data_IF_473633562269
#
_entry.id   IF_473633562269
#
_cell.length_a   1.000
_cell.length_b   1.000
_cell.length_c   1.000
_cell.angle_alpha   90.00
_cell.angle_beta   90.00
_cell.angle_gamma   90.00
#
_symmetry.space_group_name_H-M   'P 1'
#
loop_
_entity.id
_entity.type
_entity.pdbx_description
1 polymer ?
#
# COMPACT_ATOMS: atom_id res chain seq x y z
N UNK A 1 5.50 -10.79 9.46
CA UNK A 1 4.03 -10.11 9.81
C UNK A 1 3.94 -8.93 8.59
N UNK A 2 3.32 -9.33 7.07
CA UNK A 2 3.51 -8.23 6.47
C UNK A 2 3.05 -7.36 6.47
N UNK A 3 3.71 -6.06 6.88
CA UNK A 3 2.95 -4.75 6.96
C UNK A 3 3.09 -3.92 5.57
N UNK A 4 2.07 -3.50 5.02
CA UNK A 4 2.10 -3.20 3.62
C UNK A 4 0.42 -2.17 3.49
N UNK A 5 0.88 -1.25 4.25
CA UNK A 5 0.00 -0.10 3.14
C UNK A 5 -0.02 1.51 3.56
N UNK A 6 0.31 2.38 2.81
CA UNK A 6 1.16 3.44 2.79
C UNK A 6 0.08 4.56 3.20
N UNK A 7 -0.24 5.31 4.05
CA UNK A 7 -1.11 6.76 3.76
C UNK A 7 -0.43 8.00 3.96
N UNK A 8 -0.79 8.27 2.15
CA UNK A 8 0.03 9.68 2.09
C UNK A 8 -1.48 10.02 2.21
N UNK A 9 -1.90 11.28 3.11
CA UNK A 9 -2.68 12.01 2.93
C UNK A 9 -2.15 13.44 2.44
N UNK A 10 -2.45 13.13 1.42
CA UNK A 10 -1.81 14.41 -0.33
C UNK A 10 -2.07 15.70 0.66
N UNK A 11 -0.88 16.94 1.04
CA UNK A 11 -1.41 18.32 1.09
C UNK A 11 0.08 18.90 0.95
N UNK A 12 0.45 19.32 -0.08
CA UNK A 12 1.66 19.76 -0.42
C UNK A 12 3.08 18.90 -1.41
N UNK A 13 3.46 19.59 -2.09
CA UNK A 13 4.70 19.95 -3.31
C UNK A 13 5.35 18.75 -4.01
N UNK A 14 4.84 19.37 -5.07
CA UNK A 14 5.20 18.03 -6.62
C UNK A 14 6.20 19.29 -6.99
N UNK A 15 7.38 18.72 -6.66
CA UNK A 15 8.66 19.24 -7.06
C UNK A 15 8.97 18.63 -8.82
N UNK A 16 9.19 19.12 -9.51
CA UNK A 16 9.54 18.44 -11.11
C UNK A 16 10.15 17.36 -11.11
N UNK A 17 10.37 16.20 -11.84
CA UNK A 17 11.33 15.60 -11.24
C UNK A 17 11.26 15.26 -13.39
N UNK A 18 12.54 16.08 -14.03
CA UNK A 18 13.41 15.54 -15.26
C UNK A 18 13.39 13.91 -15.03
N UNK A 19 13.61 13.59 -16.45
CA UNK A 19 14.02 12.43 -16.74
C UNK A 19 15.66 12.23 -17.30
N UNK A 20 16.34 11.77 -16.67
CA UNK A 20 17.92 11.18 -16.70
C UNK A 20 18.17 10.23 -17.02
N UNK A 21 18.88 10.33 -18.22
CA UNK A 21 19.27 9.24 -19.05
C UNK A 21 19.72 7.96 -18.28
N UNK A 22 19.47 6.64 -18.31
CA UNK A 22 20.51 5.04 -17.77
C UNK A 22 21.18 4.75 -18.70
N UNK A 23 22.69 5.00 -18.82
CA UNK A 23 23.57 4.19 -19.19
C UNK A 23 24.12 2.80 -18.33
N UNK A 24 24.12 1.35 -19.44
CA UNK A 24 24.04 0.37 -19.02
C UNK A 24 26.09 0.63 -18.47
N UNK A 25 26.51 -0.17 -17.64
CA UNK A 25 27.71 -0.72 -17.02
C UNK A 25 28.01 -1.91 -17.49
N UNK A 26 29.24 -2.00 -17.66
CA UNK A 26 29.86 -3.04 -18.57
C UNK A 26 30.50 -4.15 -17.11
N UNK A 27 29.98 -5.27 -17.19
CA UNK A 27 30.21 -6.58 -16.51
C UNK A 27 31.69 -6.87 -16.77
N UNK A 28 32.39 -7.42 -16.23
CA UNK A 28 34.14 -8.00 -16.37
C UNK A 28 33.39 -9.43 -16.73
N UNK A 29 34.01 -10.13 -17.54
CA UNK A 29 34.10 -11.88 -18.24
C UNK A 29 35.03 -12.23 -16.93
N UNK A 30 34.45 -13.05 -15.87
CA UNK A 30 35.03 -14.30 -15.30
C UNK A 30 35.31 -15.30 -15.82
N UNK A 31 36.49 -16.06 -16.14
CA UNK A 31 36.30 -17.38 -16.75
C UNK A 31 35.34 -18.70 -15.93
N UNK A 32 35.13 -19.57 -16.73
CA UNK A 32 33.85 -20.26 -16.48
C UNK A 32 35.56 -21.52 -15.92
N UNK A 33 35.20 -22.29 -14.70
CA UNK A 33 36.17 -23.69 -14.95
C UNK A 33 35.48 -24.26 -14.65
N UNK A 34 35.96 -25.12 -15.82
CA UNK A 34 34.97 -26.83 -15.76
C UNK A 34 35.75 -27.70 -15.10
N UNK A 35 35.18 -28.01 -13.53
CA UNK A 35 35.15 -29.27 -12.72
C UNK A 35 33.62 -29.75 -12.98
N UNK A 36 33.17 -30.67 -13.55
CA UNK A 36 31.88 -32.11 -13.77
C UNK A 36 32.17 -32.51 -12.35
N UNK A 37 30.81 -31.48 -11.55
CA UNK A 37 30.11 -32.04 -10.82
C UNK A 37 29.27 -33.29 -11.37
N UNK A 38 29.36 -34.67 -10.68
CA UNK A 38 28.32 -35.65 -11.01
C UNK A 38 27.11 -35.69 -11.42
N UNK A 39 26.83 -36.27 -12.30
CA UNK A 39 24.80 -35.59 -12.00
C UNK A 39 24.23 -36.52 -11.32
N UNK A 40 23.54 -35.69 -10.36
CA UNK A 40 22.66 -36.28 -9.53
C UNK A 40 21.40 -36.71 -10.55
N UNK A 41 21.01 -37.48 -10.26
CA UNK A 41 19.95 -38.83 -11.16
C UNK A 41 18.67 -38.10 -11.23
N UNK A 42 17.80 -38.06 -12.15
CA UNK A 42 16.82 -36.65 -12.66
C UNK A 42 15.56 -37.07 -11.06
N UNK A 43 15.09 -36.63 -10.67
CA UNK A 43 14.45 -36.31 -9.18
C UNK A 43 12.90 -36.69 -10.17
N UNK A 44 12.81 -37.87 -9.59
CA UNK A 44 10.99 -38.57 -10.44
C UNK A 44 10.32 -37.44 -10.30
N UNK A 45 9.61 -37.28 -11.35
CA UNK A 45 8.45 -36.19 -11.84
C UNK A 45 7.22 -36.62 -10.55
N UNK A 46 7.45 -35.44 -10.07
CA UNK A 46 6.20 -35.24 -8.79
C UNK A 46 4.84 -35.67 -9.34
N UNK A 47 4.61 -37.35 -9.14
CA UNK A 47 2.78 -37.51 -9.52
C UNK A 47 1.94 -36.26 -8.45
N UNK A 48 2.23 -35.11 -8.79
CA UNK A 48 0.66 -34.52 -7.89
C UNK A 48 0.03 -34.35 -8.64
N UNK A 49 -0.48 -35.14 -9.07
CA UNK A 49 -2.17 -35.31 -10.31
C UNK A 49 -2.95 -34.70 -8.91
N UNK A 50 -3.40 -33.40 -8.63
CA UNK A 50 -4.44 -32.62 -7.76
C UNK A 50 -5.74 -32.69 -8.94
N UNK A 51 -6.78 -33.50 -8.06
CA UNK A 51 -8.58 -33.46 -8.48
C UNK A 51 -9.29 -32.53 -8.12
N UNK A 52 -9.22 -31.57 -8.71
CA UNK A 52 -10.55 -30.83 -8.46
C UNK A 52 -11.60 -30.66 -9.08
N UNK A 53 -13.01 -30.88 -8.34
CA UNK A 53 -14.28 -30.91 -8.98
C UNK A 53 -14.05 -32.12 -10.59
N UNK A 54 -13.54 -33.20 -10.45
CA UNK A 54 -13.65 -34.33 -11.47
C UNK A 54 -12.19 -34.05 -12.10
N UNK A 55 -11.68 -32.57 -12.39
CA UNK A 55 -10.71 -32.69 -13.21
C UNK A 55 -9.25 -32.81 -12.58
N UNK A 56 -8.55 -33.78 -13.83
CA UNK A 56 -7.27 -34.58 -13.33
C UNK A 56 -6.10 -33.35 -13.54
N UNK A 57 -5.48 -32.56 -12.71
CA UNK A 57 -4.08 -31.42 -13.21
C UNK A 57 -3.09 -32.36 -12.89
N UNK A 58 -2.37 -32.19 -14.00
CA UNK A 58 -1.06 -32.99 -13.88
C UNK A 58 0.22 -32.38 -13.84
N UNK A 59 -0.09 -30.97 -13.27
CA UNK A 59 0.92 -29.79 -13.19
C UNK A 59 0.22 -28.82 -11.98
N UNK A 60 1.30 -27.87 -11.58
CA UNK A 60 0.47 -26.48 -10.58
C UNK A 60 -0.27 -26.22 -11.69
N UNK A 61 -1.62 -25.66 -11.53
CA UNK A 61 -2.27 -24.76 -12.36
C UNK A 61 -1.33 -23.14 -12.18
N UNK A 62 -1.25 -22.39 -13.66
CA UNK A 62 -0.97 -21.48 -13.80
C UNK A 62 -1.74 -20.09 -13.12
N UNK A 63 -0.96 -19.60 -12.24
CA UNK A 63 -1.73 -18.47 -10.92
C UNK A 63 -2.16 -17.32 -11.93
N UNK A 64 -3.25 -16.87 -12.58
CA UNK A 64 -3.37 -15.30 -13.04
C UNK A 64 -4.01 -14.90 -12.48
N UNK A 65 -4.02 -14.80 -11.32
CA UNK A 65 -4.55 -13.80 -10.03
C UNK A 65 -4.06 -13.03 -9.02
N UNK A 66 -2.95 -11.96 -9.74
CA UNK A 66 -2.33 -11.76 -8.95
C UNK A 66 -3.15 -10.15 -8.47
N UNK A 67 -3.83 -10.13 -9.00
CA UNK A 67 -4.02 -8.63 -8.06
C UNK A 67 -4.98 -9.31 -6.78
N UNK A 68 -5.32 -10.48 -6.53
CA UNK A 68 -5.77 -10.75 -5.22
C UNK A 68 -4.83 -10.80 -4.44
N UNK A 69 -3.77 -11.23 -4.73
CA UNK A 69 -2.12 -11.33 -3.44
C UNK A 69 -1.12 -11.63 -4.86
N UNK A 70 0.13 -11.70 -4.40
CA UNK A 70 1.18 -11.49 -4.63
C UNK A 70 2.41 -12.53 -4.02
N UNK A 71 3.03 -13.56 -5.11
CA UNK A 71 3.78 -14.01 -4.30
C UNK A 71 4.89 -13.47 -3.56
N UNK A 72 5.20 -13.84 -2.40
CA UNK A 72 6.55 -13.02 -1.78
C UNK A 72 7.88 -13.18 -2.58
N UNK A 73 8.40 -11.69 -3.01
CA UNK A 73 9.88 -11.88 -3.46
C UNK A 73 10.60 -12.82 -2.68
N UNK A 74 11.94 -14.03 -3.30
CA UNK A 74 12.50 -14.76 -2.71
C UNK A 74 13.59 -13.43 -1.57
N UNK A 75 13.69 -12.10 -2.11
CA UNK A 75 14.55 -11.34 -1.51
C UNK A 75 14.15 -10.77 -0.37
N UNK A 76 12.83 -10.37 -0.55
CA UNK A 76 11.74 -9.96 0.75
C UNK A 76 11.99 -11.31 1.78
N UNK A 77 11.75 -12.37 1.32
CA UNK A 77 11.84 -13.94 2.50
C UNK A 77 13.31 -13.39 3.26
N UNK A 78 14.17 -13.55 2.18
CA UNK A 78 15.79 -13.38 2.79
C UNK A 78 15.83 -12.04 3.76
N UNK A 79 15.15 -10.80 3.68
CA UNK A 79 15.48 -10.06 4.29
C UNK A 79 14.60 -9.64 5.73
N UNK A 80 13.96 -10.37 5.78
CA UNK A 80 12.51 -10.95 6.69
C UNK A 80 12.97 -11.67 7.98
N UNK A 81 13.98 -12.78 7.54
CA UNK A 81 14.28 -14.03 7.75
C UNK A 81 14.80 -13.45 9.27
N UNK A 82 16.43 -13.25 9.03
CA UNK A 82 16.87 -12.39 10.17
C UNK A 82 16.05 -11.98 11.51
N UNK A 83 15.06 -11.18 11.10
CA UNK A 83 14.26 -10.90 12.54
C UNK A 83 13.13 -11.71 12.80
N UNK A 84 13.03 -13.02 12.11
CA UNK A 84 12.40 -14.39 12.68
C UNK A 84 13.23 -14.84 13.33
N UNK A 85 14.24 -14.82 13.19
CA UNK A 85 14.99 -15.98 13.89
C UNK A 85 16.53 -15.35 15.05
N UNK A 86 16.55 -14.24 14.61
CA UNK A 86 18.10 -13.61 15.37
C UNK A 86 17.52 -12.24 16.29
N UNK A 87 17.11 -11.63 15.32
CA UNK A 87 16.75 -10.19 15.80
C UNK A 87 15.18 -9.91 16.08
N UNK A 88 15.07 -11.06 16.65
CA UNK A 88 13.36 -10.74 17.43
C UNK A 88 12.39 -9.99 18.34
N UNK A 89 13.64 -9.00 18.59
CA UNK A 89 13.57 -7.93 19.50
C UNK A 89 12.27 -6.97 19.46
N UNK A 90 11.52 -6.72 20.05
CA UNK A 90 10.27 -5.41 20.11
C UNK A 90 10.97 -4.05 19.93
N UNK A 91 10.36 -3.70 19.12
CA UNK A 91 10.91 -1.87 18.49
C UNK A 91 10.60 -1.04 19.68
N UNK A 92 9.49 -1.61 20.21
CA UNK A 92 8.58 -0.57 20.96
C UNK A 92 9.66 -0.41 22.33
N UNK A 93 10.18 -1.26 22.61
CA UNK A 93 11.11 -1.55 23.72
C UNK A 93 11.68 -0.53 24.34
N UNK A 94 12.19 0.98 23.56
CA UNK A 94 12.00 1.97 24.05
C UNK A 94 11.28 3.13 25.21
N UNK A 95 10.20 1.98 25.13
CA UNK A 95 9.04 2.97 25.49
C UNK A 95 9.12 2.90 27.37
N UNK A 96 9.77 4.00 27.64
CA UNK A 96 9.45 4.75 28.71
C UNK A 96 10.33 6.36 28.89
N UNK A 97 9.67 6.94 28.07
CA UNK A 97 10.50 8.31 28.36
C UNK A 97 9.87 9.15 29.61
N UNK A 98 8.98 9.11 30.14
CA UNK A 98 8.44 10.10 30.77
C UNK A 98 8.23 8.94 32.49
N UNK A 99 9.17 7.65 32.55
CA UNK A 99 9.31 7.11 33.50
C UNK A 99 10.26 6.10 33.62
N UNK A 100 11.31 6.69 34.77
CA UNK A 100 12.52 6.54 35.36
C UNK A 100 13.70 5.88 34.45
N UNK A 101 15.09 6.22 34.11
CA UNK A 101 16.25 6.22 33.21
C UNK A 101 16.52 4.53 32.92
N UNK A 102 16.30 3.53 33.73
CA UNK A 102 16.44 2.59 33.38
C UNK A 102 15.87 1.22 32.21
N UNK A 103 15.16 1.72 31.39
CA UNK A 103 14.99 0.96 30.20
C UNK A 103 15.00 1.43 28.93
N UNK A 104 16.64 1.76 28.57
CA UNK A 104 17.02 2.06 27.62
C UNK A 104 18.04 0.65 26.86
N UNK A 105 18.34 -0.46 27.10
CA UNK A 105 18.97 -1.22 27.80
C UNK A 105 19.70 -1.82 27.03
N UNK A 106 18.57 -2.64 25.82
CA UNK A 106 19.47 -4.29 25.46
C UNK A 106 19.51 -3.65 23.78
N UNK A 107 20.47 -4.31 22.93
CA UNK A 107 20.90 -4.08 21.53
C UNK A 107 20.04 -4.48 20.44
N UNK A 108 19.26 -6.11 21.04
CA UNK A 108 18.03 -6.57 20.25
C UNK A 108 16.90 -5.17 19.69
N UNK A 109 16.07 -4.83 20.82
CA UNK A 109 15.58 -3.38 20.87
C UNK A 109 15.89 -2.17 19.64
N UNK A 110 17.24 -2.09 19.53
CA UNK A 110 17.79 -0.91 19.25
C UNK A 110 17.85 -1.55 17.64
N UNK A 111 18.06 -2.72 17.29
CA UNK A 111 18.40 -3.55 15.83
C UNK A 111 16.81 -3.50 15.22
N UNK A 112 15.87 -3.73 16.21
CA UNK A 112 14.58 -3.89 15.76
C UNK A 112 13.93 -2.44 15.09
N UNK A 113 14.16 -1.52 16.10
CA UNK A 113 13.86 -0.35 15.98
C UNK A 113 14.57 0.27 14.46
N UNK A 114 15.96 0.17 14.55
CA UNK A 114 16.84 0.57 13.64
C UNK A 114 16.19 -0.03 12.05
N UNK A 115 15.62 -1.35 11.87
CA UNK A 115 15.26 -1.71 11.16
C UNK A 115 13.60 -1.85 10.47
N UNK A 116 12.98 -1.32 11.12
CA UNK A 116 11.66 -0.05 11.23
C UNK A 116 11.94 0.91 10.85
N UNK A 117 12.91 1.56 11.08
CA UNK A 117 13.04 3.01 10.48
C UNK A 117 13.80 3.23 9.13
N UNK A 118 14.68 2.12 9.04
CA UNK A 118 15.33 1.37 7.80
C UNK A 118 13.51 1.40 6.61
N UNK A 119 13.00 0.33 7.26
CA UNK A 119 11.70 -0.03 6.09
C UNK A 119 11.13 1.39 5.79
N UNK A 120 10.81 2.24 6.56
CA UNK A 120 9.99 3.44 7.04
C UNK A 120 10.24 4.59 5.91
N UNK A 121 11.90 4.68 5.62
CA UNK A 121 12.41 5.39 5.01
C UNK A 121 12.27 4.70 3.39
N UNK A 122 12.65 3.68 3.33
CA UNK A 122 12.58 3.21 1.72
C UNK A 122 11.54 2.79 1.21
N UNK A 123 9.93 2.91 1.95
CA UNK A 123 9.00 3.40 1.72
C UNK A 123 8.33 4.45 1.42
N UNK A 124 9.40 5.46 2.27
CA UNK A 124 9.05 6.69 1.95
C UNK A 124 9.47 7.25 0.78
N UNK A 125 10.53 7.08 0.10
CA UNK A 125 11.73 7.13 -1.36
C UNK A 125 10.71 6.58 -1.61
N UNK A 126 9.63 5.58 -1.86
CA UNK A 126 9.34 4.82 -3.46
C UNK A 126 8.47 5.50 -3.30
N UNK A 127 7.36 6.51 -3.12
CA UNK A 127 6.82 7.53 -2.71
C UNK A 127 6.84 8.73 -2.93
N UNK A 128 8.06 8.89 -2.80
CA UNK A 128 8.37 10.35 -2.57
C UNK A 128 8.03 11.43 -1.32
N UNK A 129 7.92 10.82 -0.26
CA UNK A 129 7.46 11.72 1.35
C UNK A 129 8.29 11.37 1.81
N UNK A 130 8.19 12.07 2.95
CA UNK A 130 9.08 12.28 4.06
C UNK A 130 8.59 10.90 5.46
N UNK A 131 10.00 9.97 5.53
CA UNK A 131 9.75 8.77 6.86
C UNK A 131 8.46 9.34 7.86
N UNK A 132 8.19 10.39 8.13
CA UNK A 132 7.75 10.79 8.85
C UNK A 132 6.14 10.84 8.57
N UNK A 133 5.68 10.66 7.61
CA UNK A 133 4.46 10.60 6.99
C UNK A 133 3.71 9.26 6.96
N UNK A 134 4.88 7.94 7.13
CA UNK A 134 4.28 6.72 6.74
C UNK A 134 3.79 6.30 8.12
N UNK A 135 3.05 5.75 8.17
CA UNK A 135 2.02 5.07 9.28
C UNK A 135 2.14 3.62 9.04
N UNK A 136 2.65 2.73 9.56
CA UNK A 136 2.40 1.16 9.46
C UNK A 136 0.96 0.65 10.01
N UNK A 137 0.44 -0.11 9.39
CA UNK A 137 -0.55 -0.85 9.91
C UNK A 137 -0.58 -2.68 9.27
N UNK A 138 -1.73 -3.29 9.63
CA UNK A 138 -1.74 -4.70 9.41
C UNK A 138 -2.46 -4.54 7.84
N UNK A 139 -2.42 -3.64 6.66
CA UNK A 139 -3.28 -3.52 5.58
C UNK A 139 -3.91 -2.44 4.95
N UNK A 140 -3.95 -2.45 3.31
CA UNK A 140 -4.59 -1.54 2.62
C UNK A 140 -6.02 -1.39 3.53
N UNK A 141 -6.74 -2.00 3.33
CA UNK A 141 -7.90 -2.37 4.52
C UNK A 141 -7.67 -1.46 5.73
N UNK A 142 -7.14 -1.53 6.80
CA UNK A 142 -6.69 -1.01 7.54
C UNK A 142 -6.36 0.79 7.34
N UNK A 143 -5.39 0.73 6.61
CA UNK A 143 -4.91 2.37 6.05
C UNK A 143 -6.54 2.96 5.52
N UNK A 144 -7.29 2.29 5.18
CA UNK A 144 -8.22 2.94 3.84
C UNK A 144 -9.46 3.58 5.37
N UNK A 145 -9.51 2.68 5.93
CA UNK A 145 -10.44 2.95 7.15
C UNK A 145 -10.12 3.73 8.29
N UNK A 146 -8.81 3.48 8.81
CA UNK A 146 -8.05 4.81 9.36
C UNK A 146 -7.98 6.14 8.91
N UNK A 147 -7.89 6.53 7.15
CA UNK A 147 -8.13 7.72 7.07
C UNK A 147 -9.28 7.97 6.29
N UNK A 148 -10.41 7.21 6.42
CA UNK A 148 -11.61 7.62 5.70
C UNK A 148 -12.49 8.14 7.24
N UNK A 149 -12.42 7.22 7.91
CA UNK A 149 -12.90 7.54 9.23
C UNK A 149 -12.51 8.28 10.55
N UNK A 150 -10.60 8.18 10.41
CA UNK A 150 -10.17 8.83 11.40
C UNK A 150 -10.05 10.65 10.80
N UNK A 151 -10.34 10.93 9.71
CA UNK A 151 -10.12 12.15 8.84
C UNK A 151 -11.66 13.35 9.14
N UNK A 152 -12.75 11.79 8.79
CA UNK A 152 -13.99 12.61 9.09
C UNK A 152 -14.44 12.66 10.57
N UNK A 153 -13.83 11.71 11.76
CA UNK A 153 -13.85 11.95 12.67
C UNK A 153 -13.30 12.82 13.30
N UNK A 154 -12.02 13.26 13.21
CA UNK A 154 -11.13 14.44 13.31
C UNK A 154 -12.00 16.32 13.21
N UNK A 155 -12.27 16.25 11.80
CA UNK A 155 -13.49 17.33 11.33
C UNK A 155 -14.52 17.00 12.03
N UNK A 156 -15.35 16.53 12.59
CA UNK A 156 -16.69 16.11 12.93
C UNK A 156 -17.64 17.35 13.18
N UNK A 157 -16.84 18.52 13.86
CA UNK A 157 -17.82 19.45 13.95
C UNK A 157 -17.83 20.37 12.29
N UNK A 158 -16.85 20.09 11.76
CA UNK A 158 -17.02 21.31 10.94
C UNK A 158 -17.11 20.50 9.54
N UNK A 159 -17.30 19.46 9.12
CA UNK A 159 -17.18 18.87 8.17
C UNK A 159 -18.34 17.39 8.34
N UNK A 160 -18.54 17.55 7.63
CA UNK A 160 -19.90 16.22 7.81
C UNK A 160 -19.96 15.58 6.19
N UNK A 161 -19.64 15.60 5.24
CA UNK A 161 -20.15 15.66 3.63
C UNK A 161 -18.36 14.79 3.26
N UNK A 162 -18.29 12.94 2.83
CA UNK A 162 -17.47 12.73 2.05
C UNK A 162 -18.13 12.69 0.58
N UNK A 163 -17.20 12.68 -0.21
CA UNK A 163 -17.45 12.55 -1.47
C UNK A 163 -16.42 11.09 -2.04
N UNK A 164 -16.95 10.15 -2.63
CA UNK A 164 -16.52 8.77 -3.30
C UNK A 164 -16.95 8.21 -4.32
N UNK A 165 -16.23 7.22 -5.05
CA UNK A 165 -16.49 6.77 -6.19
C UNK A 165 -17.52 5.54 -5.92
N UNK A 166 -18.60 4.85 -6.85
CA UNK A 166 -19.07 4.26 -7.24
C UNK A 166 -18.56 2.57 -7.14
N UNK A 167 -17.09 2.86 -7.60
CA UNK A 167 -16.13 1.36 -8.25
C UNK A 167 -15.14 2.01 -7.27
N UNK A 168 -14.99 1.78 -6.00
CA UNK A 168 -13.92 2.02 -4.66
C UNK A 168 -14.31 0.47 -4.71
N UNK A 169 -12.78 0.27 -3.91
CA UNK A 169 -12.78 -1.16 -3.24
C UNK A 169 -13.72 -1.07 -2.09
N UNK A 170 -14.21 -2.35 -1.77
CA UNK A 170 -14.84 -2.57 -0.34
C UNK A 170 -14.99 -1.94 0.99
N UNK A 171 -13.42 -2.14 1.25
CA UNK A 171 -13.19 -1.36 2.57
C UNK A 171 -13.55 0.14 3.01
N UNK A 172 -13.59 0.79 1.24
CA UNK A 172 -13.96 2.08 1.29
C UNK A 172 -15.55 2.77 1.32
N UNK A 173 -16.36 1.78 0.89
CA UNK A 173 -17.76 1.77 0.36
C UNK A 173 -18.36 1.42 1.88
N UNK A 174 -17.74 0.28 1.95
CA UNK A 174 -18.19 0.09 3.85
C UNK A 174 -17.99 0.83 4.80
N UNK A 175 -16.81 1.30 4.83
CA UNK A 175 -16.66 2.29 5.53
C UNK A 175 -17.24 4.10 5.91
N UNK A 176 -17.51 4.46 4.41
CA UNK A 176 -18.50 5.11 3.64
C UNK A 176 -20.09 5.09 4.15
N UNK A 177 -20.40 3.72 4.21
CA UNK A 177 -21.61 3.21 4.57
C UNK A 177 -21.81 3.38 6.47
N UNK A 178 -20.57 3.16 7.15
CA UNK A 178 -20.75 3.22 8.55
C UNK A 178 -20.68 4.50 8.50
N UNK A 179 -20.10 5.44 8.22
CA UNK A 179 -20.35 6.81 8.22
C UNK A 179 -21.14 7.49 7.96
N UNK A 180 -22.30 6.81 6.94
CA UNK A 180 -23.73 7.25 7.02
C UNK A 180 -24.78 7.00 8.61
N UNK A 181 -24.15 6.05 8.78
CA UNK A 181 -24.85 5.70 9.93
C UNK A 181 -24.64 6.04 11.34
N UNK A 182 -23.63 7.11 11.50
CA UNK A 182 -23.00 7.54 12.58
C UNK A 182 -23.28 9.80 12.05
N UNK A 183 -24.08 9.32 10.85
CA UNK A 183 -24.90 10.68 10.52
C UNK A 183 -24.23 11.90 9.73
N UNK A 184 -23.16 10.74 8.59
CA UNK A 184 -22.20 11.90 7.84
C UNK A 184 -23.06 11.85 6.29
N UNK A 185 -22.88 12.81 5.81
CA UNK A 185 -23.49 12.28 4.30
C UNK A 185 -21.99 12.23 3.17
N UNK A 186 -22.58 11.05 2.16
CA UNK A 186 -22.02 10.57 1.74
C UNK A 186 -22.25 10.49 0.02
N UNK A 187 -21.64 11.24 -0.58
CA UNK A 187 -21.74 11.21 -2.10
C UNK A 187 -21.01 10.23 -2.92
N UNK A 188 -21.81 9.02 -3.54
CA UNK A 188 -21.15 8.30 -4.32
C UNK A 188 -21.30 8.44 -6.07
N UNK A 189 -20.32 9.26 -6.55
CA UNK A 189 -19.87 9.44 -7.82
C UNK A 189 -19.95 8.12 -8.78
N UNK A 190 -21.11 8.33 -9.81
CA UNK A 190 -20.92 7.38 -11.05
C UNK A 190 -19.89 7.26 -11.68
N UNK A 191 -19.36 6.55 -12.87
CA UNK A 191 -18.35 6.72 -13.45
C UNK A 191 -18.70 6.56 -14.77
N UNK A 192 -18.12 6.98 -15.96
CA UNK A 192 -18.05 6.49 -17.16
C UNK A 192 -18.11 4.78 -17.68
N UNK A 193 -18.73 4.72 -18.78
CA UNK A 193 -18.50 3.78 -19.31
C UNK A 193 -17.18 3.11 -19.15
N UNK A 194 -15.92 3.91 -19.56
CA UNK A 194 -14.85 3.92 -19.28
C UNK A 194 -14.12 3.80 -17.89
N UNK A 195 -14.89 4.02 -17.12
CA UNK A 195 -14.44 3.69 -15.99
C UNK A 195 -13.68 5.17 -15.04
N UNK A 196 -13.86 5.75 -15.90
CA UNK A 196 -13.21 7.13 -15.40
C UNK A 196 -14.38 8.07 -14.81
N UNK A 197 -13.98 9.08 -13.53
CA UNK A 197 -14.26 9.88 -12.70
C UNK A 197 -14.17 11.24 -13.61
N UNK A 198 -15.69 11.46 -13.74
CA UNK A 198 -16.35 12.88 -14.48
C UNK A 198 -15.62 14.02 -13.47
N UNK A 199 -14.32 14.73 -13.79
CA UNK A 199 -14.06 15.91 -13.02
C UNK A 199 -15.25 17.09 -12.99
N UNK A 200 -15.80 17.46 -13.56
CA UNK A 200 -16.79 18.38 -13.46
C UNK A 200 -18.25 18.01 -12.99
N UNK A 201 -18.48 16.96 -12.58
CA UNK A 201 -19.53 16.25 -11.56
C UNK A 201 -18.77 16.03 -9.90
N UNK A 202 -17.12 15.95 -10.39
CA UNK A 202 -16.22 15.87 -9.22
C UNK A 202 -16.73 17.13 -8.15
N UNK A 203 -16.27 18.16 -8.87
CA UNK A 203 -16.09 19.53 -8.85
C UNK A 203 -16.87 20.00 -8.10
N UNK A 204 -18.16 19.66 -8.77
CA UNK A 204 -19.67 19.78 -8.40
C UNK A 204 -20.22 19.17 -7.43
N UNK A 205 -19.98 18.04 -6.98
CA UNK A 205 -19.96 17.83 -5.92
C UNK A 205 -19.64 18.12 -4.57
N UNK A 206 -18.75 18.78 -4.84
CA UNK A 206 -17.91 19.43 -3.39
C UNK A 206 -18.55 20.42 -2.74
N UNK A 207 -19.31 20.52 -1.51
CA UNK A 207 -19.74 21.60 -0.60
C UNK A 207 -18.88 21.92 0.14
N UNK A 208 -18.91 23.23 0.64
CA UNK A 208 -18.53 23.69 1.84
C UNK A 208 -17.94 22.78 2.84
N UNK A 209 -19.11 21.97 3.43
CA UNK A 209 -18.93 21.26 4.47
C UNK A 209 -18.31 19.74 4.19
N UNK A 210 -17.27 19.52 2.97
CA UNK A 210 -16.60 18.28 2.61
C UNK A 210 -15.46 18.28 2.99
N UNK A 211 -15.55 17.12 4.09
CA UNK A 211 -14.40 16.58 4.61
C UNK A 211 -13.29 16.17 4.09
N UNK A 212 -13.73 14.99 3.10
CA UNK A 212 -12.88 14.35 2.43
C UNK A 212 -14.04 13.76 1.16
N UNK A 213 -12.77 14.06 0.05
CA UNK A 213 -12.88 12.82 -1.22
C UNK A 213 -11.64 11.81 -1.30
N UNK A 214 -12.34 10.52 -1.72
CA UNK A 214 -11.55 9.81 -1.45
C UNK A 214 -12.18 8.81 -3.18
N UNK A 215 -10.69 8.37 -3.82
CA UNK A 215 -10.79 8.44 -4.96
C UNK A 215 -9.87 7.30 -5.29
N UNK A 216 -9.65 6.01 -5.64
CA UNK A 216 -8.67 5.02 -5.60
C UNK A 216 -8.11 5.18 -6.95
N UNK A 217 -6.82 5.28 -6.81
CA UNK A 217 -5.42 5.42 -8.07
C UNK A 217 -5.81 4.48 -9.23
N UNK A 218 -5.89 3.36 -9.02
CA UNK A 218 -6.22 1.47 -10.08
C UNK A 218 -6.98 0.68 -9.77
N UNK A 219 -8.13 1.03 -10.30
CA UNK A 219 -9.51 -0.04 -9.80
C UNK A 219 -9.09 -1.49 -9.93
N UNK A 220 -8.71 -2.24 -9.07
CA UNK A 220 -8.64 -3.81 -8.90
C UNK A 220 -9.27 -4.48 -9.42
N UNK A 221 -10.66 -4.37 -10.12
CA UNK A 221 -11.54 -5.40 -11.37
C UNK A 221 -11.09 -5.26 -12.65
N UNK A 222 -10.89 -3.88 -13.17
CA UNK A 222 -11.14 -3.44 -14.85
C UNK A 222 -10.00 -2.38 -14.54
N UNK A 223 -8.71 -2.45 -13.92
CA UNK A 223 -7.20 -1.94 -13.98
C UNK A 223 -7.56 -0.51 -14.53
N UNK A 224 -8.44 0.16 -14.67
CA UNK A 224 -8.84 1.62 -15.13
C UNK A 224 -7.70 2.60 -14.08
N UNK A 225 -7.43 3.31 -14.95
CA UNK A 225 -5.97 4.73 -13.73
C UNK A 225 -6.84 5.77 -13.82
N UNK A 226 -7.09 6.59 -12.70
CA UNK A 226 -7.98 7.64 -12.55
C UNK A 226 -7.17 9.10 -12.71
N UNK A 227 -7.51 9.98 -13.24
CA UNK A 227 -6.33 11.09 -13.09
C UNK A 227 -6.17 11.86 -11.97
N UNK A 228 -5.36 11.05 -11.36
CA UNK A 228 -4.49 11.87 -9.57
C UNK A 228 -4.65 13.44 -9.62
N UNK A 229 -3.62 13.20 -10.66
CA UNK A 229 -2.98 14.67 -10.62
C UNK A 229 -3.80 15.99 -10.78
N UNK A 230 -4.98 15.44 -11.55
CA UNK A 230 -5.98 16.75 -11.67
C UNK A 230 -7.10 16.87 -10.36
N UNK A 231 -7.33 15.51 -9.65
CA UNK A 231 -8.08 15.63 -8.69
C UNK A 231 -7.45 16.27 -8.10
N UNK A 232 -6.52 15.60 -7.46
CA UNK A 232 -5.68 16.83 -6.23
C UNK A 232 -5.55 17.98 -6.65
N UNK A 233 -5.54 18.88 -7.42
CA UNK A 233 -5.35 20.29 -8.24
C UNK A 233 -6.68 20.82 -7.43
N UNK A 234 -7.99 20.14 -8.02
CA UNK A 234 -9.02 20.33 -7.69
C UNK A 234 -8.98 20.04 -6.17
N UNK A 235 -9.19 19.47 -5.23
CA UNK A 235 -9.49 19.19 -3.90
C UNK A 235 -8.06 19.97 -3.49
N UNK A 236 -7.28 20.59 -3.55
CA UNK A 236 -6.64 21.39 -3.28
C UNK A 236 -6.69 23.16 -3.81
N UNK A 237 -7.62 23.15 -4.75
CA UNK A 237 -7.95 24.44 -4.77
C UNK A 237 -8.97 24.93 -3.84
N UNK A 238 -10.09 23.35 -3.74
CA UNK A 238 -11.22 23.71 -2.48
C UNK A 238 -11.04 23.86 -1.18
N UNK A 239 -9.75 23.03 -0.83
CA UNK A 239 -9.34 23.08 0.61
C UNK A 239 -10.20 21.99 1.14
N UNK A 240 -9.92 20.95 0.52
CA UNK A 240 -10.68 19.59 1.03
C UNK A 240 -9.53 18.68 1.05
N UNK A 241 -9.74 17.83 2.19
CA UNK A 241 -8.68 16.52 2.09
C UNK A 241 -8.59 15.64 1.26
N UNK A 242 -7.55 15.17 0.58
CA UNK A 242 -7.82 14.35 -0.79
C UNK A 242 -7.19 12.52 -0.41
N UNK A 243 -7.86 11.48 -0.19
CA UNK A 243 -7.28 10.39 0.10
C UNK A 243 -7.71 9.28 -1.30
N UNK A 244 -6.61 9.00 -1.73
CA UNK A 244 -6.24 8.19 -2.49
C UNK A 244 -5.84 6.23 -2.31
N UNK A 245 -6.75 5.61 -2.32
CA UNK A 245 -6.22 4.04 -2.40
C UNK A 245 -5.31 3.41 -3.74
N UNK A 246 -4.06 3.24 -2.92
CA UNK A 246 -2.84 3.48 -4.08
C UNK A 246 -2.37 1.84 -3.73
N UNK A 247 -3.41 0.59 -3.64
CA UNK A 247 -3.19 -0.89 -3.20
C UNK A 247 -2.68 -1.55 -4.77
N UNK A 248 -3.17 -1.28 -5.73
CA UNK A 248 -2.86 -1.48 -7.34
C UNK A 248 -2.10 -0.63 -8.29
N UNK A 249 -1.20 0.02 -7.58
CA UNK A 249 -1.30 1.37 -8.37
C UNK A 249 0.65 1.38 -7.75
#
# INVERSE_FOLDING_TARGET
MMFFCFIKLFCQNYGHLEASSFQPAQIPNRCFSTAAAEAVAPASEPEDSLNIKGVKISARPLYLDMQATSPVDPRVLDAMLPYYLASYGNPHSRTHLYGNPHSRTHLYGWESDQAVETARSQVADLIGASPKEIVFTSGATESNNISVKGVMKFYKEKKKHVVTTQTEHKCVLDSCRHLQQEGFDVTYLPVGNDGIVDLEKLKGSIRRDTGLVSVMSVNNEIGVIQPMEEIGKICKELSVSFHTDAAQA
#
